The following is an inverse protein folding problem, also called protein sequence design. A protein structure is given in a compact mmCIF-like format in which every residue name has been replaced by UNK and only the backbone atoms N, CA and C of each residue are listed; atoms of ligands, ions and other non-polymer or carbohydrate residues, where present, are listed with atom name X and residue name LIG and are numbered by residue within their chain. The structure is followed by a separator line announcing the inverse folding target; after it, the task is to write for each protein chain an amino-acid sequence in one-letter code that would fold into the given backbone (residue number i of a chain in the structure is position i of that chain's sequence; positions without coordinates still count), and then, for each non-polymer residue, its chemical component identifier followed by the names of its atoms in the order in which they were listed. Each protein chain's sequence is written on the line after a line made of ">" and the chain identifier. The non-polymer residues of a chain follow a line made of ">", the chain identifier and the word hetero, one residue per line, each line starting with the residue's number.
data_IF_111362643037
#
_entry.id   IF_111362643037
#
_cell.length_a   1.000
_cell.length_b   1.000
_cell.length_c   1.000
_cell.angle_alpha   90.00
_cell.angle_beta   90.00
_cell.angle_gamma   90.00
#
_symmetry.space_group_name_H-M   'P 1'
#
loop_
_entity.id
_entity.type
_entity.pdbx_description
1 polymer ?
#
# COMPACT_ATOMS: atom_id res chain seq x y z
N UNK A 1 20.72 9.86 10.05
CA UNK A 1 21.48 8.57 9.57
C UNK A 1 21.32 7.55 8.86
N UNK A 2 19.61 7.56 8.16
CA UNK A 2 19.22 5.73 7.74
C UNK A 2 19.63 5.88 6.01
N UNK A 3 19.73 7.44 5.56
CA UNK A 3 19.70 6.94 3.95
C UNK A 3 20.99 6.73 3.51
N UNK A 4 22.44 6.96 4.77
CA UNK A 4 23.44 6.75 4.27
C UNK A 4 24.59 5.06 3.82
N UNK A 5 23.36 4.09 4.50
CA UNK A 5 23.44 2.48 4.48
C UNK A 5 22.97 2.38 3.25
N UNK A 6 22.06 2.68 2.06
CA UNK A 6 21.49 2.94 0.75
C UNK A 6 22.46 2.99 -0.09
N UNK A 7 22.96 4.70 0.24
CA UNK A 7 24.01 4.96 -0.42
C UNK A 7 25.50 4.73 -0.66
N UNK A 8 25.62 3.53 0.48
CA UNK A 8 26.86 3.07 0.15
C UNK A 8 27.08 1.58 -0.51
N UNK A 9 25.64 1.42 -0.45
CA UNK A 9 24.84 0.10 -1.12
C UNK A 9 25.32 0.39 -3.16
N UNK A 10 24.77 1.65 -3.08
CA UNK A 10 24.63 2.41 -4.35
C UNK A 10 26.20 2.46 -5.18
N UNK A 11 26.82 3.25 -3.99
CA UNK A 11 28.27 3.69 -4.19
C UNK A 11 29.35 2.36 -4.89
N UNK A 12 28.87 0.97 -4.12
CA UNK A 12 30.09 0.10 -4.06
C UNK A 12 29.74 -0.24 -5.78
N UNK A 13 28.15 -0.14 -6.10
CA UNK A 13 27.85 -0.62 -7.99
C UNK A 13 27.61 0.98 -8.35
N UNK A 14 28.76 1.53 -9.03
CA UNK A 14 28.63 2.90 -9.46
C UNK A 14 28.20 2.89 -11.16
N UNK A 15 27.29 1.97 -11.15
CA UNK A 15 26.78 1.58 -13.24
C UNK A 15 25.68 1.52 -13.51
N UNK A 16 24.77 1.25 -12.08
CA UNK A 16 23.10 1.88 -11.98
C UNK A 16 23.01 3.15 -11.17
N UNK A 17 22.05 3.94 -12.00
CA UNK A 17 21.49 5.21 -11.99
C UNK A 17 19.63 4.66 -11.26
N UNK A 18 19.76 3.59 -11.47
CA UNK A 18 18.43 2.94 -10.19
C UNK A 18 18.86 2.01 -9.30
N UNK A 19 17.63 1.91 -8.67
CA UNK A 19 17.73 1.40 -7.00
C UNK A 19 17.57 -0.38 -7.70
N UNK A 20 17.98 -1.35 -7.39
CA UNK A 20 17.88 -2.88 -7.50
C UNK A 20 16.97 -3.45 -6.95
N UNK A 21 15.86 -3.78 -7.43
CA UNK A 21 14.99 -4.85 -6.94
C UNK A 21 15.49 -5.77 -5.90
N UNK A 22 14.70 -5.82 -4.39
CA UNK A 22 15.08 -6.98 -4.01
C UNK A 22 16.65 -6.30 -3.53
N UNK A 23 17.23 -5.47 -3.52
CA UNK A 23 18.60 -4.89 -2.88
C UNK A 23 18.43 -4.74 -1.75
N UNK A 24 18.89 -5.06 -0.17
CA UNK A 24 18.92 -4.73 0.83
C UNK A 24 19.22 -2.96 1.66
N UNK A 25 17.86 -2.43 1.62
CA UNK A 25 17.81 -1.52 2.42
C UNK A 25 18.59 -0.70 3.36
N UNK A 26 18.86 -1.42 4.38
CA UNK A 26 19.85 -1.62 5.72
C UNK A 26 18.91 -1.96 6.71
N UNK A 27 17.77 -2.44 6.56
CA UNK A 27 16.97 -2.48 7.56
C UNK A 27 16.65 -3.59 7.21
N UNK A 28 16.39 -4.71 8.10
CA UNK A 28 16.04 -6.34 8.44
C UNK A 28 15.15 -6.52 7.72
N UNK A 29 14.50 -7.14 6.72
CA UNK A 29 13.67 -8.08 6.17
C UNK A 29 12.62 -6.65 5.35
N UNK A 30 12.93 -5.28 4.68
CA UNK A 30 13.11 -4.45 4.09
C UNK A 30 13.87 -4.42 2.65
N UNK A 31 13.14 -4.73 1.45
CA UNK A 31 14.52 -4.90 -0.07
C UNK A 31 13.54 -4.28 -0.14
N UNK A 32 14.09 -3.06 -1.67
CA UNK A 32 14.30 -2.38 -2.45
C UNK A 32 12.88 -2.63 -3.33
N UNK A 33 11.68 -1.77 -3.14
CA UNK A 33 10.83 -1.94 -4.48
C UNK A 33 11.09 -1.71 -5.71
N UNK A 34 10.68 -2.71 -6.06
CA UNK A 34 10.40 -2.49 -8.15
C UNK A 34 10.00 -1.27 -8.21
N UNK A 35 8.82 -1.31 -8.26
CA UNK A 35 7.42 -0.19 -8.49
C UNK A 35 6.77 0.98 -7.64
N UNK A 36 8.02 1.62 -6.74
CA UNK A 36 7.30 1.68 -5.24
C UNK A 36 6.27 3.28 -6.27
N UNK A 37 6.11 3.99 -6.50
CA UNK A 37 5.21 5.24 -7.51
C UNK A 37 4.27 4.38 -7.58
N UNK A 38 3.61 3.43 -8.46
CA UNK A 38 2.26 2.90 -8.47
C UNK A 38 1.85 2.21 -7.67
N UNK A 39 2.67 1.98 -6.43
CA UNK A 39 2.17 1.06 -5.37
C UNK A 39 1.66 2.50 -4.40
N UNK A 40 2.37 3.11 -3.99
CA UNK A 40 2.01 4.04 -3.60
C UNK A 40 0.49 4.60 -3.51
N UNK A 41 0.67 5.20 -5.15
CA UNK A 41 -0.80 5.65 -6.05
C UNK A 41 -1.85 4.84 -5.59
N UNK A 42 -1.60 3.62 -6.06
CA UNK A 42 -2.44 2.67 -5.50
C UNK A 42 -3.16 2.33 -4.35
N UNK A 43 -2.26 2.74 -3.31
CA UNK A 43 -2.51 2.05 -1.85
C UNK A 43 -3.43 3.43 -1.61
N UNK A 44 -2.82 4.75 -1.77
CA UNK A 44 -3.43 5.64 -1.48
C UNK A 44 -4.60 6.30 -1.82
N UNK A 45 -4.95 6.16 -3.27
CA UNK A 45 -6.53 6.21 -4.11
C UNK A 45 -7.53 5.14 -3.03
N UNK A 46 -6.57 4.03 -3.00
CA UNK A 46 -7.99 2.49 -2.04
C UNK A 46 -7.78 3.20 -0.52
N UNK A 47 -7.04 4.00 -0.20
CA UNK A 47 -7.38 4.51 1.01
C UNK A 47 -8.69 5.56 1.12
N UNK A 48 -8.30 6.54 0.24
CA UNK A 48 -9.61 7.88 -0.21
C UNK A 48 -10.38 7.34 -0.55
N UNK A 49 -10.84 6.43 -1.51
CA UNK A 49 -11.83 5.49 -1.46
C UNK A 49 -12.69 4.81 -0.44
N UNK A 50 -12.03 4.29 0.37
CA UNK A 50 -12.19 3.46 1.54
C UNK A 50 -12.51 4.86 2.66
N UNK A 51 -12.07 5.35 3.12
CA UNK A 51 -12.27 6.97 3.94
C UNK A 51 -13.48 7.46 3.66
N UNK A 52 -13.91 7.47 2.37
CA UNK A 52 -15.41 8.06 1.51
C UNK A 52 -16.70 7.38 2.07
N UNK A 53 -16.76 6.16 2.92
CA UNK A 53 -17.57 4.85 3.96
C UNK A 53 -17.25 6.01 5.38
N UNK A 54 -16.56 6.59 5.99
CA UNK A 54 -16.81 6.99 7.40
C UNK A 54 -17.39 8.62 6.76
N UNK A 55 -17.81 9.00 7.87
CA UNK A 55 -18.27 10.87 7.99
C UNK A 55 -17.49 11.41 7.69
N UNK A 56 -17.98 12.40 7.41
CA UNK A 56 -16.99 13.78 6.97
C UNK A 56 -16.63 15.02 8.09
N UNK A 57 -17.44 14.43 9.30
CA UNK A 57 -17.52 14.93 10.87
C UNK A 57 -16.34 14.21 11.59
N UNK A 58 -15.88 12.76 11.08
CA UNK A 58 -14.84 12.07 11.99
C UNK A 58 -13.67 12.90 11.85
N UNK A 59 -13.33 12.95 12.93
CA UNK A 59 -11.49 13.99 13.34
C UNK A 59 -10.73 12.98 12.17
N UNK A 60 -10.78 11.69 12.53
CA UNK A 60 -9.73 10.32 11.83
C UNK A 60 -9.95 10.76 10.29
N UNK A 61 -11.09 11.10 9.43
CA UNK A 61 -11.30 10.90 8.34
C UNK A 61 -10.43 12.07 7.84
N UNK A 62 -10.81 13.64 8.36
CA UNK A 62 -10.39 14.70 8.48
C UNK A 62 -8.92 14.62 8.06
N UNK A 63 -7.91 14.00 8.95
CA UNK A 63 -6.77 13.73 9.00
C UNK A 63 -6.06 12.86 8.26
N UNK A 64 -6.61 11.78 8.02
CA UNK A 64 -5.94 10.58 7.38
C UNK A 64 -6.32 11.18 5.72
N UNK A 65 -7.12 11.52 5.73
CA UNK A 65 -7.41 12.36 4.18
C UNK A 65 -6.37 13.02 3.94
N UNK A 66 -6.26 14.42 4.88
CA UNK A 66 -4.86 15.30 4.64
C UNK A 66 -4.23 14.88 4.54
N UNK A 67 -3.64 14.25 5.72
CA UNK A 67 -2.13 13.29 5.24
C UNK A 67 -2.07 12.52 3.95
N UNK A 68 -3.23 11.82 3.80
CA UNK A 68 -3.11 11.06 2.77
C UNK A 68 -2.87 11.84 0.73
N UNK A 69 -3.81 12.24 0.89
CA UNK A 69 -3.96 13.59 -0.38
C UNK A 69 -2.72 14.57 -0.40
N UNK A 70 -1.76 14.47 0.90
CA UNK A 70 -0.19 15.61 0.88
C UNK A 70 1.14 14.66 0.29
N UNK A 71 0.67 13.38 0.78
CA UNK A 71 1.75 12.25 0.12
C UNK A 71 1.61 12.02 -1.32
N UNK A 72 0.08 11.75 -1.63
CA UNK A 72 -0.70 11.79 -3.16
C UNK A 72 0.35 12.90 -4.01
N UNK A 73 0.37 13.72 -3.68
CA UNK A 73 0.56 15.03 -4.24
C UNK A 73 2.44 15.11 -4.49
N UNK A 74 2.97 14.61 -3.52
CA UNK A 74 4.21 14.84 -3.34
C UNK A 74 4.57 14.25 -4.53
N UNK A 75 4.08 12.56 -4.45
CA UNK A 75 4.57 11.42 -4.88
C UNK A 75 3.92 11.46 -7.17
N UNK A 76 3.17 12.69 -6.88
CA UNK A 76 2.24 12.81 -8.24
C UNK A 76 3.61 13.46 -8.75
N UNK A 77 3.86 14.36 -8.53
CA UNK A 77 5.12 15.45 -9.18
C UNK A 77 6.07 14.91 -9.52
N UNK A 78 7.02 13.49 -8.97
CA UNK A 78 8.00 13.07 -9.06
C UNK A 78 7.70 12.14 -10.27
N UNK A 79 8.18 11.95 -11.68
CA UNK A 79 7.49 11.32 -12.93
C UNK A 79 9.61 10.51 -13.43
N UNK A 80 8.89 9.77 -13.25
CA UNK A 80 10.38 8.78 -14.14
C UNK A 80 10.24 9.26 -15.88
N UNK A 81 11.57 9.21 -16.03
CA UNK A 81 11.62 8.92 -17.81
C UNK A 81 11.09 8.17 -18.74
N UNK A 82 10.37 8.52 -19.44
CA UNK A 82 9.66 7.71 -20.52
C UNK A 82 8.12 7.09 -20.26
N UNK A 83 7.66 7.60 -18.98
CA UNK A 83 6.13 7.46 -18.59
C UNK A 83 5.59 7.88 -19.60
N UNK A 84 5.04 8.78 -20.08
CA UNK A 84 4.09 8.74 -21.19
C UNK A 84 3.99 8.20 -22.68
N UNK A 85 5.17 7.42 -23.11
CA UNK A 85 5.91 6.94 -24.06
C UNK A 85 5.59 4.92 -23.86
N UNK A 86 5.40 4.55 -22.30
CA UNK A 86 4.82 3.45 -21.58
C UNK A 86 3.41 3.68 -21.36
N UNK A 87 3.22 4.32 -21.07
CA UNK A 87 1.45 4.54 -21.22
C UNK A 87 0.47 4.51 -22.04
N UNK A 88 1.17 5.29 -23.66
CA UNK A 88 0.75 4.86 -24.82
C UNK A 88 0.47 3.57 -25.14
N UNK A 89 2.15 2.78 -25.03
CA UNK A 89 1.57 1.56 -25.59
C UNK A 89 0.83 0.74 -24.75
N UNK A 90 1.00 0.58 -23.43
CA UNK A 90 0.16 -0.12 -22.28
C UNK A 90 -1.22 0.42 -22.76
N UNK A 91 -1.74 1.89 -23.19
CA UNK A 91 -3.41 1.84 -22.70
C UNK A 91 -3.62 0.65 -24.13
N UNK A 92 -3.17 0.25 -25.29
CA UNK A 92 -4.30 -0.50 -26.13
C UNK A 92 -4.27 -2.07 -25.32
N UNK A 93 -3.05 -2.32 -24.68
CA UNK A 93 -3.50 -3.44 -24.38
C UNK A 93 -4.89 -3.37 -23.09
N UNK A 94 -4.20 -2.52 -22.12
CA UNK A 94 -5.41 -2.10 -21.07
C UNK A 94 -7.05 -2.39 -21.61
N UNK A 95 -7.11 -1.50 -22.43
CA UNK A 95 -8.52 -0.84 -23.12
C UNK A 95 -8.69 -2.23 -24.01
N UNK A 96 -8.31 -3.07 -24.24
CA UNK A 96 -8.55 -4.47 -24.56
C UNK A 96 -9.03 -5.65 -23.66
N UNK A 97 -8.53 -5.26 -22.41
CA UNK A 97 -8.30 -6.08 -21.18
C UNK A 97 -9.59 -5.66 -20.14
N UNK A 98 -10.47 -5.51 -20.07
CA UNK A 98 -11.25 -4.04 -18.92
C UNK A 98 -11.65 -5.06 -17.91
N UNK A 99 -11.29 -6.50 -17.88
CA UNK A 99 -11.52 -7.65 -17.17
C UNK A 99 -10.38 -7.69 -15.95
N UNK A 100 -9.29 -7.46 -16.82
CA UNK A 100 -7.55 -7.74 -16.30
C UNK A 100 -7.18 -6.33 -15.31
N UNK A 101 -7.59 -5.38 -16.00
CA UNK A 101 -6.97 -4.12 -15.83
C UNK A 101 -8.10 -3.13 -14.88
N UNK A 102 -7.33 -2.58 -14.15
CA UNK A 102 -8.16 -1.04 -13.47
C UNK A 102 -7.19 -0.10 -13.52
N UNK A 103 -8.01 0.82 -14.31
CA UNK A 103 -7.57 2.21 -14.66
C UNK A 103 -7.63 3.08 -13.55
N UNK A 104 -6.65 3.86 -12.75
CA UNK A 104 -7.34 4.67 -11.33
C UNK A 104 -6.66 6.04 -11.68
N UNK A 105 -7.76 7.03 -12.03
CA UNK A 105 -7.13 8.63 -13.20
C UNK A 105 -6.67 9.32 -11.92
N UNK A 106 -5.41 9.70 -12.42
CA UNK A 106 -4.38 10.85 -11.16
C UNK A 106 -4.98 12.15 -11.53
N UNK A 107 -5.25 12.80 -10.50
CA UNK A 107 -5.90 13.97 -10.62
C UNK A 107 -4.72 14.76 -10.62
N UNK A 108 -4.07 14.52 -11.55
CA UNK A 108 -2.86 16.03 -11.64
C UNK A 108 -3.30 17.22 -11.80
N UNK A 109 -2.71 18.19 -10.86
CA UNK A 109 -3.00 19.92 -11.38
C UNK A 109 -2.96 20.61 -12.58
N UNK A 110 -1.97 19.75 -13.15
CA UNK A 110 -1.94 20.33 -15.09
C UNK A 110 -2.65 19.84 -15.85
N UNK A 111 -3.58 19.60 -15.50
CA UNK A 111 -5.26 18.85 -16.83
C UNK A 111 -4.44 17.47 -17.22
N UNK A 112 -3.34 17.09 -17.47
CA UNK A 112 -3.55 15.95 -17.75
C UNK A 112 -3.92 14.60 -17.29
N UNK A 113 -4.50 13.70 -18.38
CA UNK A 113 -5.23 12.34 -17.33
C UNK A 113 -4.34 11.28 -17.55
N UNK A 114 -3.70 11.66 -16.40
CA UNK A 114 -2.82 10.21 -16.15
C UNK A 114 -3.81 9.41 -15.08
N UNK A 115 -3.14 8.55 -15.56
CA UNK A 115 -3.61 7.09 -14.95
C UNK A 115 -2.52 5.77 -14.36
N UNK A 116 -2.94 5.35 -13.51
CA UNK A 116 -2.58 4.10 -12.65
C UNK A 116 -2.89 2.66 -13.19
N UNK A 117 -2.02 2.29 -13.53
CA UNK A 117 -2.94 0.79 -14.42
C UNK A 117 -2.12 -0.78 -13.23
N UNK A 118 -3.49 -0.74 -12.77
CA UNK A 118 -3.34 -1.95 -11.61
C UNK A 118 -4.05 -3.11 -12.18
N UNK A 119 -3.52 -4.59 -11.65
CA UNK A 119 -4.10 -5.87 -11.73
C UNK A 119 -5.07 -5.84 -10.64
N UNK A 120 -6.51 -6.34 -11.68
CA UNK A 120 -7.47 -7.17 -10.54
C UNK A 120 -7.06 -8.23 -9.80
N UNK A 121 -7.72 -8.08 -8.81
CA UNK A 121 -7.44 -9.39 -7.71
C UNK A 121 -7.53 -11.01 -8.17
N UNK A 122 -8.71 -10.94 -9.22
CA UNK A 122 -9.24 -11.95 -10.07
C UNK A 122 -8.28 -12.47 -11.02
N UNK A 123 -7.05 -10.95 -11.78
CA UNK A 123 -6.71 -11.76 -12.87
C UNK A 123 -4.78 -11.57 -12.36
N UNK A 124 -4.67 -11.62 -11.20
CA UNK A 124 -3.42 -11.80 -10.49
C UNK A 124 -3.27 -13.12 -10.21
N UNK A 125 -4.58 -13.69 -9.85
CA UNK A 125 -4.41 -15.29 -9.65
C UNK A 125 -4.63 -15.84 -10.54
N UNK A 126 -4.99 -15.54 -11.55
CA UNK A 126 -4.80 -16.52 -13.27
C UNK A 126 -3.49 -16.70 -13.72
N UNK A 127 -2.54 -15.78 -13.34
CA UNK A 127 -1.59 -15.26 -14.26
C UNK A 127 -0.74 -16.51 -12.67
N UNK A 128 -0.87 -16.54 -11.56
CA UNK A 128 0.14 -16.99 -10.56
C UNK A 128 -0.67 -18.28 -10.41
N UNK A 129 -1.81 -18.93 -10.69
CA UNK A 129 -2.42 -20.29 -11.31
C UNK A 129 -1.55 -20.78 -12.19
N UNK A 130 -1.57 -20.10 -13.42
CA UNK A 130 -1.22 -21.23 -15.02
C UNK A 130 0.30 -21.18 -14.56
N UNK A 131 0.75 -22.54 -14.73
CA UNK A 131 1.91 -23.35 -14.21
C UNK A 131 2.57 -23.28 -15.86
N UNK A 132 3.74 -22.72 -15.94
CA UNK A 132 4.26 -22.96 -17.41
C UNK A 132 5.02 -24.28 -17.49
N UNK A 133 4.76 -25.10 -16.48
CA UNK A 133 5.18 -26.41 -16.24
C UNK A 133 4.46 -27.56 -15.89
N UNK A 134 3.88 -28.80 -15.95
CA UNK A 134 2.87 -30.02 -15.88
C UNK A 134 3.12 -29.96 -14.62
N UNK A 135 3.82 -29.53 -13.65
CA UNK A 135 3.95 -29.91 -11.93
C UNK A 135 2.82 -28.98 -11.45
N UNK A 136 1.55 -29.82 -11.15
CA UNK A 136 0.38 -29.17 -10.95
C UNK A 136 1.10 -29.50 -9.09
N UNK A 137 0.74 -27.46 -8.74
CA UNK A 137 1.47 -27.72 -7.41
C UNK A 137 0.79 -28.11 -6.30
N UNK A 138 1.78 -29.25 -5.50
CA UNK A 138 1.32 -29.91 -4.49
C UNK A 138 0.27 -29.28 -3.62
N UNK A 139 -1.13 -29.99 -3.89
CA UNK A 139 -2.13 -29.31 -3.10
C UNK A 139 -1.62 -29.37 -1.49
N UNK A 140 -2.31 -28.54 -0.94
CA UNK A 140 -2.56 -28.35 0.75
C UNK A 140 -2.81 -29.69 0.70
N UNK A 141 -2.12 -30.35 2.02
CA UNK A 141 -2.21 -31.87 2.26
C UNK A 141 -4.44 -31.67 2.99
N UNK A 142 -5.04 -32.62 2.48
CA UNK A 142 -6.28 -32.34 2.86
C UNK A 142 -6.32 -32.77 4.35
N UNK A 143 -7.13 -32.35 4.60
CA UNK A 143 -7.30 -32.93 6.43
C UNK A 143 -8.31 -34.01 6.25
N UNK A 144 -8.01 -35.46 6.99
CA UNK A 144 -8.86 -36.39 6.54
C UNK A 144 -10.46 -35.88 8.00
N UNK A 145 -11.50 -35.68 7.20
CA UNK A 145 -12.51 -35.58 8.53
C UNK A 145 -13.59 -34.88 7.59
N UNK A 146 -14.58 -34.56 8.23
CA UNK A 146 -15.69 -34.20 7.68
C UNK A 146 -15.53 -32.35 7.44
N UNK A 147 -15.63 -32.10 6.55
CA UNK A 147 -15.28 -30.42 6.49
C UNK A 147 -15.95 -29.67 7.00
N UNK A 148 -15.40 -28.46 7.43
CA UNK A 148 -15.61 -27.06 7.93
C UNK A 148 -17.02 -26.82 6.58
N UNK A 149 -18.13 -26.31 7.09
CA UNK A 149 -18.82 -25.34 6.21
C UNK A 149 -18.07 -24.47 5.30
N UNK A 150 -16.79 -23.68 5.87
CA UNK A 150 -16.25 -22.76 5.40
C UNK A 150 -15.26 -23.44 4.31
N UNK A 151 -14.61 -24.58 4.51
CA UNK A 151 -13.86 -25.27 3.29
C UNK A 151 -14.89 -25.65 2.75
N UNK A 152 -16.26 -26.22 2.85
CA UNK A 152 -16.94 -26.36 1.85
C UNK A 152 -17.56 -25.61 0.78
N UNK A 153 -17.54 -24.12 1.28
CA UNK A 153 -17.74 -22.71 0.97
C UNK A 153 -16.39 -22.42 -0.15
N UNK A 154 -15.27 -22.66 0.11
CA UNK A 154 -14.25 -22.51 -0.32
C UNK A 154 -14.23 -23.64 -1.99
N UNK A 155 -14.38 -24.64 -1.27
CA UNK A 155 -14.19 -25.66 -2.48
C UNK A 155 -15.60 -25.61 -3.46
N UNK A 156 -16.58 -25.25 -3.23
CA UNK A 156 -17.11 -25.13 -4.16
C UNK A 156 -17.02 -23.93 -5.39
N UNK A 157 -16.47 -22.61 -4.07
CA UNK A 157 -15.39 -21.87 -4.97
C UNK A 157 -15.03 -21.83 -6.15
N UNK A 158 -14.40 -23.37 -5.86
CA UNK A 158 -13.15 -23.48 -6.60
C UNK A 158 -13.68 -24.42 -7.91
N UNK A 159 -14.91 -25.08 -7.78
CA UNK A 159 -15.68 -25.91 -8.50
C UNK A 159 -16.86 -25.37 -9.71
N UNK A 160 -17.10 -24.18 -8.88
CA UNK A 160 -17.76 -22.94 -9.82
C UNK A 160 -16.49 -22.61 -10.62
N UNK A 161 -15.58 -22.20 -11.07
CA UNK A 161 -14.82 -21.94 -11.45
C UNK A 161 -14.69 -22.09 -13.11
N UNK A 162 -14.65 -21.46 -14.22
CA UNK A 162 -15.50 -21.67 -15.51
C UNK A 162 -13.99 -21.84 -16.17
N UNK A 163 -13.88 -23.56 -16.73
CA UNK A 163 -12.90 -23.61 -17.07
C UNK A 163 -12.05 -22.46 -18.23
N UNK A 164 -12.88 -21.68 -18.88
CA UNK A 164 -12.67 -20.88 -20.32
C UNK A 164 -11.99 -19.74 -19.58
N UNK A 165 -12.31 -19.09 -18.32
CA UNK A 165 -12.02 -18.12 -17.97
C UNK A 165 -10.27 -17.98 -17.35
N UNK A 166 -10.35 -19.37 -16.64
CA UNK A 166 -8.88 -19.88 -16.48
C UNK A 166 -7.80 -19.27 -17.69
N UNK A 167 -8.27 -19.72 -18.82
CA UNK A 167 -7.46 -20.30 -20.14
C UNK A 167 -7.63 -18.89 -20.73
N UNK A 168 -8.22 -17.54 -20.74
CA UNK A 168 -7.41 -16.60 -20.93
C UNK A 168 -6.14 -16.07 -20.06
N UNK A 169 -5.32 -16.20 -22.00
CA UNK A 169 -4.13 -15.65 -21.82
C UNK A 169 -4.09 -14.44 -21.24
N UNK A 170 -4.06 -13.47 -19.88
CA UNK A 170 -4.12 -12.44 -19.56
C UNK A 170 -2.70 -11.81 -20.32
N UNK A 171 -2.47 -10.69 -21.16
CA UNK A 171 -1.16 -10.31 -21.71
C UNK A 171 -0.06 -9.53 -20.49
N UNK A 172 1.31 -10.24 -20.71
CA UNK A 172 1.95 -9.78 -19.45
C UNK A 172 2.21 -8.49 -20.22
N UNK A 173 1.82 -7.13 -19.01
CA UNK A 173 2.41 -5.88 -19.04
C UNK A 173 3.39 -5.80 -19.00
N UNK A 174 4.11 -5.18 -19.56
CA UNK A 174 5.90 -4.24 -19.42
C UNK A 174 5.93 -3.42 -18.19
N UNK A 175 6.56 -4.12 -16.96
CA UNK A 175 6.66 -2.96 -15.72
C UNK A 175 6.78 -1.64 -16.43
N UNK A 176 6.47 -0.98 -15.29
CA UNK A 176 6.89 0.90 -15.11
C UNK A 176 7.95 1.22 -15.16
N UNK A 177 8.20 2.15 -15.96
CA UNK A 177 9.87 2.65 -15.94
C UNK A 177 10.01 2.94 -13.86
N UNK A 178 11.41 2.00 -13.88
CA UNK A 178 11.99 2.64 -12.35
C UNK A 178 12.25 3.92 -12.33
N UNK A 179 12.21 4.43 -11.01
CA UNK A 179 12.18 5.78 -10.33
C UNK A 179 13.84 6.20 -10.36
N UNK A 180 14.40 6.67 -10.41
CA UNK A 180 16.32 7.17 -10.41
C UNK A 180 16.67 7.47 -9.21
N UNK A 181 17.57 6.80 -8.60
CA UNK A 181 18.09 7.15 -7.12
C UNK A 181 17.57 8.36 -6.78
N UNK A 182 18.40 9.41 -7.87
CA UNK A 182 18.32 11.15 -6.96
C UNK A 182 15.99 11.31 -7.07
N UNK A 183 15.56 10.94 -7.54
CA UNK A 183 14.21 11.01 -7.54
C UNK A 183 13.44 10.12 -6.37
N UNK A 184 13.84 9.55 -5.91
CA UNK A 184 13.70 8.22 -4.49
C UNK A 184 14.08 9.14 -3.57
N UNK A 185 15.26 9.83 -3.42
CA UNK A 185 16.07 10.75 -2.58
C UNK A 185 15.19 11.96 -2.44
N UNK A 186 14.66 12.37 -3.29
CA UNK A 186 13.79 13.81 -3.60
C UNK A 186 12.42 13.72 -2.49
N UNK A 187 11.83 12.23 -2.94
CA UNK A 187 10.27 11.85 -2.78
C UNK A 187 10.88 11.52 -0.89
N UNK A 188 11.49 11.11 -0.45
CA UNK A 188 11.97 10.45 0.82
C UNK A 188 12.45 11.93 1.69
N UNK A 189 12.62 13.07 1.04
CA UNK A 189 13.18 13.97 2.14
C UNK A 189 11.92 15.08 1.51
N UNK A 190 11.04 15.17 1.56
CA UNK A 190 10.06 15.51 1.14
C UNK A 190 8.63 15.19 1.98
N UNK A 191 8.38 13.74 2.10
CA UNK A 191 7.70 12.62 2.75
C UNK A 191 8.24 13.14 4.30
N UNK A 192 9.66 12.99 4.48
CA UNK A 192 10.05 13.25 5.71
C UNK A 192 10.01 11.94 7.07
N UNK A 193 9.30 10.72 5.86
CA UNK A 193 8.92 10.04 6.72
C UNK A 193 9.74 8.45 6.72
N UNK A 194 11.02 8.80 6.40
CA UNK A 194 11.74 7.34 6.62
C UNK A 194 12.11 7.04 4.95
N UNK A 195 12.81 5.99 4.57
CA UNK A 195 12.69 5.43 3.50
C UNK A 195 11.59 5.10 2.72
N UNK A 196 11.33 5.27 1.47
CA UNK A 196 10.23 5.09 0.63
C UNK A 196 9.13 3.56 0.95
N UNK A 197 10.27 2.82 0.90
CA UNK A 197 9.51 1.48 1.26
C UNK A 197 8.67 1.28 2.93
N UNK A 198 9.58 1.84 4.21
CA UNK A 198 8.80 2.36 4.83
C UNK A 198 7.41 3.19 4.27
N UNK A 199 7.51 3.54 3.84
CA UNK A 199 5.96 5.11 3.69
C UNK A 199 4.65 3.96 2.96
N UNK A 200 5.66 2.82 2.58
CA UNK A 200 4.63 1.71 1.92
C UNK A 200 4.45 1.01 2.49
N UNK A 201 5.10 0.24 3.62
CA UNK A 201 4.41 -0.30 4.81
C UNK A 201 3.18 0.71 5.82
N UNK A 202 3.68 1.86 6.13
CA UNK A 202 2.38 2.95 6.53
C UNK A 202 1.42 2.84 5.91
N UNK A 203 2.06 2.68 4.64
CA UNK A 203 -0.12 3.08 3.42
C UNK A 203 -0.54 1.76 3.62
N UNK A 204 0.23 0.71 3.45
CA UNK A 204 -0.68 -0.36 3.85
C UNK A 204 -1.26 -0.74 5.58
N UNK A 205 -0.59 -0.42 6.33
CA UNK A 205 -0.64 -0.69 7.50
C UNK A 205 -2.46 0.82 7.87
N UNK A 206 -2.12 1.75 7.01
CA UNK A 206 -3.20 3.10 7.24
C UNK A 206 -4.29 2.10 6.55
N UNK A 207 -4.52 1.58 5.35
CA UNK A 207 -5.75 1.16 4.54
C UNK A 207 -6.13 -0.32 5.61
N UNK A 208 -5.50 -1.01 5.64
CA UNK A 208 -5.81 -2.02 7.51
C UNK A 208 -6.75 -1.70 8.24
N UNK A 209 -5.94 -0.41 8.78
CA UNK A 209 -6.46 0.62 9.83
C UNK A 209 -7.48 1.23 9.21
N UNK A 210 -8.13 1.97 8.23
CA UNK A 210 -9.48 2.36 8.42
C UNK A 210 -10.24 1.01 7.80
N UNK A 211 -9.94 -0.09 7.65
CA UNK A 211 -11.27 -0.95 7.26
C UNK A 211 -11.47 -1.34 9.40
N UNK A 212 -10.65 -1.68 9.75
CA UNK A 212 -10.40 -2.06 11.67
C UNK A 212 -11.70 -0.91 12.43
N UNK A 213 -10.99 0.33 11.91
CA UNK A 213 -11.91 1.80 12.18
C UNK A 213 -13.27 2.01 12.15
N UNK A 214 -13.54 1.97 10.80
CA UNK A 214 -15.10 1.37 9.90
C UNK A 214 -15.63 0.44 10.69
N UNK A 215 -15.01 -1.09 10.90
CA UNK A 215 -15.83 -1.95 12.03
C UNK A 215 -16.01 -1.44 13.52
N UNK A 216 -14.93 -0.40 13.83
CA UNK A 216 -15.05 -0.16 15.25
C UNK A 216 -15.63 1.16 15.48
N UNK A 217 -16.00 1.82 14.64
CA UNK A 217 -17.22 3.30 14.53
C UNK A 217 -16.44 4.07 15.74
N UNK A 218 -15.12 4.19 15.66
CA UNK A 218 -14.87 5.27 16.44
C UNK A 218 -15.33 6.69 16.56
N UNK A 219 -16.01 7.12 15.98
CA UNK A 219 -16.79 8.67 15.47
C UNK A 219 -17.71 8.78 16.47
N UNK A 220 -18.52 7.45 16.97
CA UNK A 220 -19.43 7.41 17.93
C UNK A 220 -18.95 7.74 18.98
N UNK A 221 -19.83 8.29 20.08
CA UNK A 221 -19.47 8.65 21.16
C UNK A 221 -19.09 7.27 22.35
N UNK A 222 -18.73 7.82 23.26
CA UNK A 222 -18.25 6.70 24.20
C UNK A 222 -18.65 5.62 24.89
N UNK A 223 -18.89 4.70 24.22
CA UNK A 223 -20.04 3.80 24.95
C UNK A 223 -19.75 3.75 26.05
N UNK A 224 -18.89 3.59 27.27
CA UNK A 224 -18.96 3.71 29.24
C UNK A 224 -18.04 4.71 29.15
N UNK A 225 -18.82 5.64 29.85
CA UNK A 225 -18.76 7.12 30.65
C UNK A 225 -17.34 6.34 31.66
N UNK A 226 -16.33 6.71 31.84
CA UNK A 226 -14.75 6.56 33.11
C UNK A 226 -16.14 6.88 34.46
N UNK A 227 -16.16 5.91 35.31
CA UNK A 227 -16.44 6.05 37.08
C UNK A 227 -15.78 7.14 38.09
N UNK A 228 -16.51 8.14 38.22
CA UNK A 228 -15.86 9.32 39.29
C UNK A 228 -14.49 8.46 39.88
N UNK A 229 -13.42 9.21 39.80
CA UNK A 229 -11.92 8.50 40.46
C UNK A 229 -11.45 7.93 39.62
N UNK A 230 -11.85 7.16 38.35
CA UNK A 230 -11.31 6.29 37.90
C UNK A 230 -9.69 6.99 36.88
N UNK A 231 -10.07 8.50 36.82
CA UNK A 231 -8.55 8.93 36.48
C UNK A 231 -7.89 9.69 37.09
N UNK A 232 -8.38 9.81 38.53
CA UNK A 232 -7.75 10.44 39.53
C UNK A 232 -6.42 9.72 40.38
N UNK A 233 -4.92 9.96 39.64
CA UNK A 233 -4.18 9.81 40.13
C UNK A 233 -3.33 10.18 41.45
N UNK A 234 -2.34 9.75 42.05
CA UNK A 234 -1.59 10.44 42.91
C UNK A 234 -0.70 11.06 42.66
N UNK A 235 -1.25 12.87 43.28
CA UNK A 235 -0.94 13.90 42.83
C UNK A 235 0.36 14.02 43.95
N UNK A 236 1.67 14.21 43.51
CA UNK A 236 2.69 14.57 44.31
C UNK A 236 2.60 16.34 44.64
N UNK A 237 1.54 16.45 45.52
CA UNK A 237 1.60 17.93 45.68
C UNK A 237 2.06 18.24 46.95
N UNK A 238 3.18 18.06 47.16
CA UNK A 238 4.20 17.95 48.42
C UNK A 238 5.43 19.51 48.04
N UNK A 239 4.70 20.47 47.86
CA UNK A 239 5.44 21.67 47.76
C UNK A 239 5.72 21.73 49.14
N UNK A 240 7.14 21.12 49.26
CA UNK A 240 7.93 21.41 50.47
C UNK A 240 7.90 23.22 50.90
N UNK A 241 7.18 23.12 51.49
CA UNK A 241 7.64 24.93 52.21
C UNK A 241 8.77 25.01 52.66
N UNK A 242 9.50 26.24 51.69
CA UNK A 242 10.33 27.21 51.72
C UNK A 242 10.75 27.06 53.01
N UNK A 243 11.85 26.43 53.26
CA UNK A 243 12.49 26.82 55.19
C UNK A 243 12.63 27.60 55.30
N UNK A 244 12.51 29.10 55.41
CA UNK A 244 13.10 29.77 55.85
C UNK A 244 14.16 29.69 57.00
N UNK A 245 15.61 30.63 56.36
CA UNK A 245 16.54 30.75 57.30
C UNK A 245 16.37 31.97 57.77
N UNK A 246 15.77 31.57 59.49
CA UNK A 246 16.52 32.44 60.15
C UNK A 246 17.69 33.02 61.11
#
# INVERSE_FOLDING_TARGET
>A
MRPALRLLAVASKPASKFLEPGAPTGITGLFTHAAPRSTLLYLYSSTLEKLQTLPESSVYRQSAEALTRHRMSIIERVKPAGLAEWQTRVAQTVDAHPEAFRKIPITTQSGEKEYNVVWKPSAEEGVKTAPEWDDEAPGKPMMEGPRSEEEQIQQLGRMARDPVEEHRVIPRIEPEPSLTAEQVQEIEGEVGSGLIEEVIQVAEGELELVHRMAEAKVWEDLEEKPAEGQWTYFERDTHTGTTQAS
#
